data_IF_535458941605
#
_entry.id   IF_535458941605
#
_cell.length_a   1.000
_cell.length_b   1.000
_cell.length_c   1.000
_cell.angle_alpha   90.00
_cell.angle_beta   90.00
_cell.angle_gamma   90.00
#
_symmetry.space_group_name_H-M   'P 1'
#
loop_
_entity.id
_entity.type
_entity.pdbx_description
1 polymer ?
#
# COMPACT_ATOMS: atom_id res chain seq x y z
N UNK A 1 18.11 5.34 15.97
CA UNK A 1 17.51 4.94 14.71
C UNK A 1 17.01 6.61 13.82
N UNK A 2 17.32 6.88 12.65
CA UNK A 2 17.00 7.84 12.16
C UNK A 2 15.47 8.39 11.84
N UNK A 3 15.46 9.50 12.61
CA UNK A 3 13.95 9.71 12.63
C UNK A 3 13.48 10.37 10.90
N UNK A 4 12.50 10.27 10.50
CA UNK A 4 11.81 9.94 9.20
C UNK A 4 10.75 11.22 9.50
N UNK A 5 11.56 12.58 9.04
CA UNK A 5 10.13 13.43 9.18
C UNK A 5 9.55 13.41 8.26
N UNK A 6 7.95 13.74 8.52
CA UNK A 6 6.53 13.59 7.84
C UNK A 6 6.94 14.46 6.32
N UNK A 7 6.22 13.95 5.08
CA UNK A 7 6.48 14.35 4.26
C UNK A 7 5.47 15.90 4.54
N UNK A 8 5.75 17.17 3.37
CA UNK A 8 5.28 18.03 3.68
C UNK A 8 4.45 18.12 2.01
N UNK A 9 3.38 19.27 2.48
CA UNK A 9 2.76 19.59 0.87
C UNK A 9 3.53 19.69 -0.33
N UNK A 10 3.48 19.35 -1.49
CA UNK A 10 4.35 19.66 -2.54
C UNK A 10 5.27 18.03 -2.78
N UNK A 11 5.57 17.49 -1.61
CA UNK A 11 6.07 15.80 -1.49
C UNK A 11 5.37 14.82 -2.74
N UNK A 12 4.30 14.71 -2.61
CA UNK A 12 2.97 13.80 -2.98
C UNK A 12 1.62 15.01 -3.82
N UNK A 13 0.96 14.07 -4.71
CA UNK A 13 -0.15 14.95 -5.49
C UNK A 13 -1.35 15.17 -4.19
N UNK A 14 -1.99 16.08 -4.44
CA UNK A 14 -3.11 16.56 -3.36
C UNK A 14 -4.00 14.87 -3.18
N UNK A 15 -4.19 14.32 -4.59
CA UNK A 15 -5.14 13.00 -4.27
C UNK A 15 -4.60 11.98 -3.13
N UNK A 16 -3.16 11.80 -3.30
CA UNK A 16 -2.24 11.15 -1.94
C UNK A 16 -1.98 11.63 -0.87
N UNK A 17 -2.57 13.32 -0.56
CA UNK A 17 -2.73 13.28 1.05
C UNK A 17 -3.79 13.23 2.00
N UNK A 18 -5.12 12.26 1.52
CA UNK A 18 -5.84 11.07 2.00
C UNK A 18 -4.72 9.86 2.76
N UNK A 19 -4.32 8.96 1.89
CA UNK A 19 -3.60 8.17 2.33
C UNK A 19 -1.98 8.42 3.31
N UNK A 20 -1.49 9.49 3.22
CA UNK A 20 -0.50 10.25 4.33
C UNK A 20 -1.14 10.69 5.47
N UNK A 21 -2.25 11.40 5.84
CA UNK A 21 -2.84 11.24 6.89
C UNK A 21 -3.53 10.54 7.42
N UNK A 22 -3.51 9.31 7.03
CA UNK A 22 -3.93 8.08 7.61
C UNK A 22 -2.22 7.43 8.30
N UNK A 23 -1.82 7.82 8.64
CA UNK A 23 -0.22 7.58 9.02
C UNK A 23 0.81 8.76 9.91
N UNK A 24 -0.36 8.75 11.29
CA UNK A 24 -0.25 9.59 12.33
C UNK A 24 1.35 9.50 13.07
N UNK A 25 1.90 8.14 13.13
CA UNK A 25 3.01 8.03 13.61
C UNK A 25 4.67 8.22 13.09
N UNK A 26 5.28 8.61 13.54
CA UNK A 26 6.19 9.61 13.87
C UNK A 26 7.77 8.12 13.27
N UNK A 27 7.70 6.71 14.13
CA UNK A 27 8.04 5.78 13.35
C UNK A 27 7.96 4.78 12.49
N UNK A 28 7.53 5.24 11.35
CA UNK A 28 7.15 4.57 10.18
C UNK A 28 7.25 3.56 10.23
N UNK A 29 8.47 2.70 10.35
CA UNK A 29 9.10 1.48 10.06
C UNK A 29 8.73 0.70 11.12
N UNK A 30 8.80 0.67 12.12
CA UNK A 30 7.45 0.01 13.08
C UNK A 30 6.49 0.03 12.95
N UNK A 31 5.32 1.31 12.44
CA UNK A 31 4.22 1.17 12.06
C UNK A 31 3.87 0.46 10.93
N UNK A 32 4.71 0.38 9.60
CA UNK A 32 4.59 -0.43 8.49
C UNK A 32 4.74 -2.04 8.73
N UNK A 33 5.88 -2.47 10.02
CA UNK A 33 6.36 -3.59 10.34
C UNK A 33 4.69 -4.27 11.38
N UNK A 34 4.45 -3.41 12.39
CA UNK A 34 3.08 -4.01 13.11
C UNK A 34 2.09 -3.93 12.15
N UNK A 35 2.04 -3.22 11.18
CA UNK A 35 0.25 -2.94 10.64
C UNK A 35 0.51 -4.97 9.27
N UNK A 36 1.47 -5.50 9.46
CA UNK A 36 1.25 -6.82 8.90
C UNK A 36 0.83 -7.69 10.10
N UNK A 37 0.53 -7.94 11.08
CA UNK A 37 -0.05 -8.57 11.51
C UNK A 37 -1.60 -8.11 11.91
N UNK A 38 -1.56 -6.50 11.51
CA UNK A 38 -3.14 -6.48 11.63
C UNK A 38 -4.13 -6.39 10.27
N UNK A 39 -3.51 -6.55 9.57
CA UNK A 39 -3.72 -6.53 7.67
C UNK A 39 -4.42 -8.49 7.74
N UNK A 40 -3.26 -8.89 8.20
CA UNK A 40 -3.22 -10.59 8.45
C UNK A 40 -4.71 -11.07 9.10
N UNK A 41 -4.93 -10.47 10.06
CA UNK A 41 -5.75 -10.98 10.87
C UNK A 41 -7.50 -10.30 10.43
N UNK A 42 -7.46 -9.18 9.89
CA UNK A 42 -8.14 -8.40 9.07
C UNK A 42 -8.83 -9.57 7.97
N UNK A 43 -8.02 -9.09 6.65
CA UNK A 43 -8.30 -10.43 5.65
C UNK A 43 -8.18 -11.69 5.94
N UNK A 44 -7.49 -12.36 6.92
CA UNK A 44 -7.37 -13.73 7.46
C UNK A 44 -9.36 -14.38 8.17
N UNK A 45 -9.61 -13.28 8.38
CA UNK A 45 -11.43 -13.74 9.16
C UNK A 45 -12.35 -13.67 7.71
N UNK A 46 -11.85 -13.70 6.08
CA UNK A 46 -12.41 -14.02 5.32
C UNK A 46 -11.65 -15.42 4.64
N UNK A 47 -11.02 -15.61 5.39
CA UNK A 47 -10.82 -17.43 4.61
C UNK A 47 -11.78 -17.86 3.78
N UNK A 48 -12.88 -17.94 5.08
CA UNK A 48 -13.99 -19.01 4.62
C UNK A 48 -15.06 -18.54 2.98
N UNK A 49 -14.75 -16.96 3.15
CA UNK A 49 -15.31 -16.17 2.11
C UNK A 49 -14.81 -15.02 1.18
N UNK A 50 -13.64 -16.03 0.56
CA UNK A 50 -13.01 -15.00 0.03
C UNK A 50 -13.39 -13.96 -1.10
N UNK A 51 -14.47 -14.65 -1.57
CA UNK A 51 -15.32 -14.11 -3.23
C UNK A 51 -16.10 -13.46 -2.42
N UNK A 52 -16.15 -12.91 -1.16
CA UNK A 52 -17.27 -12.04 -0.45
C UNK A 52 -17.15 -10.48 -1.55
N UNK A 53 -18.53 -9.88 -1.33
CA UNK A 53 -18.20 -8.33 -2.10
C UNK A 53 -18.94 -7.98 -1.44
N UNK A 54 -19.37 -6.75 -0.90
CA UNK A 54 -20.43 -5.85 -0.41
C UNK A 54 -21.27 -5.28 -1.07
N UNK A 55 -21.13 -5.08 -2.28
CA UNK A 55 -22.95 -4.95 -3.89
C UNK A 55 -22.23 -5.77 -5.25
N UNK A 56 -22.89 -5.52 -5.94
CA UNK A 56 -22.72 -6.31 -7.44
C UNK A 56 -21.74 -5.16 -7.68
N UNK A 57 -21.14 -6.12 -8.68
CA UNK A 57 -19.83 -5.29 -9.72
C UNK A 57 -18.52 -4.77 -8.34
N UNK A 58 -18.76 -4.82 -7.12
CA UNK A 58 -17.69 -4.22 -6.25
C UNK A 58 -16.39 -5.55 -6.16
N UNK A 59 -15.17 -5.36 -6.19
CA UNK A 59 -14.11 -6.54 -5.90
C UNK A 59 -14.21 -6.81 -4.71
N UNK A 60 -13.85 -8.71 -4.93
CA UNK A 60 -13.98 -9.94 -3.80
C UNK A 60 -12.91 -9.72 -2.36
N UNK A 61 -12.84 -10.02 -1.65
CA UNK A 61 -11.98 -9.92 -0.50
C UNK A 61 -10.47 -10.02 -1.50
N UNK A 62 -10.51 -11.56 -2.23
CA UNK A 62 -9.18 -11.55 -3.01
C UNK A 62 -8.65 -10.46 -3.96
N UNK A 63 -9.76 -9.93 -4.78
CA UNK A 63 -9.74 -8.56 -5.65
C UNK A 63 -9.12 -7.75 -4.85
N UNK A 64 -9.73 -7.28 -3.19
CA UNK A 64 -9.05 -6.29 -2.85
C UNK A 64 -7.49 -6.55 -2.51
N UNK A 65 -7.36 -7.58 -1.80
CA UNK A 65 -5.54 -8.09 -1.33
C UNK A 65 -4.86 -8.10 -2.47
N UNK A 66 -5.45 -8.76 -3.67
CA UNK A 66 -4.34 -8.69 -5.09
C UNK A 66 -4.56 -7.35 -5.44
N UNK A 67 -5.24 -5.91 -5.31
CA UNK A 67 -5.05 -4.77 -5.75
C UNK A 67 -3.79 -4.04 -4.41
N UNK A 68 -4.14 -4.47 -3.83
CA UNK A 68 -3.05 -3.70 -2.40
C UNK A 68 -1.47 -4.44 -2.54
N UNK A 69 -1.69 -5.32 -3.46
CA UNK A 69 -0.03 -6.57 -3.51
C UNK A 69 0.61 -5.84 -4.25
N UNK A 70 -0.28 -5.34 -5.63
CA UNK A 70 0.41 -4.67 -7.14
C UNK A 70 0.56 -3.33 -6.78
N UNK A 71 -0.23 -2.42 -5.64
CA UNK A 71 -0.01 -1.12 -5.21
C UNK A 71 1.14 -0.72 -4.34
N UNK A 72 1.50 -1.89 -3.86
CA UNK A 72 2.87 -2.24 -2.81
C UNK A 72 3.55 -2.17 -3.73
N UNK A 73 4.03 -3.19 -4.27
CA UNK A 73 4.77 -3.20 -5.31
C UNK A 73 4.87 -2.18 -6.70
N UNK A 74 4.13 -1.53 -6.70
CA UNK A 74 4.14 0.01 -7.60
C UNK A 74 4.90 1.13 -6.80
N UNK A 75 4.29 1.13 -5.56
CA UNK A 75 5.20 1.84 -5.30
C UNK A 75 6.94 1.96 -4.78
N UNK A 76 6.81 0.19 -4.19
CA UNK A 76 8.39 0.23 -3.97
C UNK A 76 9.20 0.39 -4.73
N UNK A 77 8.77 -0.26 -6.13
CA UNK A 77 9.05 -0.02 -7.52
C UNK A 77 9.42 1.50 -7.55
N UNK A 78 8.47 2.12 -7.60
CA UNK A 78 8.90 3.80 -7.55
C UNK A 78 9.74 4.25 -6.27
N UNK A 79 9.84 3.89 -5.04
CA UNK A 79 10.47 4.11 -4.16
C UNK A 79 11.85 4.28 -4.47
N UNK A 80 12.21 2.92 -5.21
CA UNK A 80 13.42 1.94 -5.25
C UNK A 80 14.42 3.11 -6.28
N UNK A 81 13.66 3.42 -7.61
CA UNK A 81 14.13 4.45 -8.35
C UNK A 81 14.39 5.72 -8.04
N UNK A 82 13.32 6.27 -7.10
CA UNK A 82 13.63 7.59 -6.62
C UNK A 82 14.90 7.54 -5.72
N UNK A 83 14.78 6.51 -4.86
CA UNK A 83 16.22 6.43 -3.84
C UNK A 83 17.56 6.58 -4.06
N UNK A 84 17.51 5.34 -5.59
CA UNK A 84 18.62 5.30 -6.34
C UNK A 84 18.96 6.68 -7.11
N UNK A 85 18.21 7.80 -6.79
CA UNK A 85 18.86 9.00 -7.74
C UNK A 85 18.45 8.85 -9.09
N UNK A 86 17.45 7.92 -9.87
CA UNK A 86 16.89 7.60 -11.51
C UNK A 86 16.24 9.05 -11.59
N UNK A 87 16.72 9.49 -12.75
CA UNK A 87 16.10 10.77 -13.46
C UNK A 87 15.16 10.25 -14.23
N UNK A 88 14.08 8.86 -14.61
CA UNK A 88 13.19 8.50 -15.42
C UNK A 88 12.15 8.77 -14.78
N UNK A 89 11.15 9.90 -15.24
CA UNK A 89 9.68 10.05 -15.09
C UNK A 89 9.03 8.11 -15.17
N UNK A 90 8.06 8.04 -13.90
CA UNK A 90 8.03 6.77 -13.89
C UNK A 90 6.25 6.76 -14.22
N UNK A 91 6.05 5.63 -14.96
CA UNK A 91 4.14 6.04 -15.57
C UNK A 91 3.24 6.19 -14.62
N UNK A 92 1.87 6.98 -14.51
CA UNK A 92 0.86 6.21 -14.18
C UNK A 92 0.23 4.97 -13.99
N UNK A 93 -0.50 4.20 -13.36
CA UNK A 93 -1.32 3.18 -13.72
C UNK A 93 -2.65 3.37 -13.49
N UNK A 94 -3.37 2.73 -14.34
CA UNK A 94 -5.47 2.62 -14.13
C UNK A 94 -5.47 1.55 -13.17
N UNK A 95 -6.10 1.57 -12.18
CA UNK A 95 -5.99 0.48 -11.10
C UNK A 95 -7.40 -0.64 -12.26
N UNK A 96 -8.17 0.27 -12.31
CA UNK A 96 -9.32 -0.50 -12.67
C UNK A 96 -9.18 -1.52 -14.16
N UNK A 97 -7.82 -0.91 -14.65
CA UNK A 97 -7.78 -1.62 -16.27
C UNK A 97 -6.84 -2.98 -15.35
N UNK A 98 -5.90 -3.18 -14.45
CA UNK A 98 -5.60 -3.83 -13.72
C UNK A 98 -5.97 -5.02 -13.16
N UNK A 99 -7.15 -4.49 -12.20
CA UNK A 99 -7.94 -5.50 -12.23
C UNK A 99 -8.69 -6.66 -12.99
N UNK A 100 -9.30 -5.62 -14.18
CA UNK A 100 -10.05 -6.50 -15.44
C UNK A 100 -8.62 -7.45 -15.50
N UNK A 101 -7.58 -7.20 -16.22
CA UNK A 101 -6.66 -7.98 -16.75
C UNK A 101 -5.88 -9.36 -15.63
N UNK A 102 -5.89 -8.50 -14.11
CA UNK A 102 -5.62 -9.72 -12.96
C UNK A 102 -6.79 -10.94 -12.24
N UNK A 103 -6.00 -12.19 -12.48
CA UNK A 103 -7.62 -13.28 -12.48
C UNK A 103 -6.99 -13.91 -10.88
N UNK A 104 -7.11 -12.69 -9.88
CA UNK A 104 -7.11 -13.11 -8.26
C UNK A 104 -7.91 -14.62 -7.96
N UNK A 105 -8.81 -15.29 -8.49
CA UNK A 105 -9.85 -15.92 -8.00
C UNK A 105 -8.77 -16.97 -8.54
N UNK A 106 -7.88 -17.31 -8.87
CA UNK A 106 -7.44 -18.45 -8.90
C UNK A 106 -6.27 -18.60 -7.67
N UNK A 107 -5.82 -17.53 -7.16
CA UNK A 107 -5.27 -18.11 -5.69
C UNK A 107 -6.02 -17.92 -4.71
N UNK A 108 -5.49 -19.12 -3.29
CA UNK A 108 -5.99 -18.93 -2.38
C UNK A 108 -6.02 -17.46 -1.54
N UNK A 109 -6.77 -17.20 -1.07
CA UNK A 109 -6.28 -15.89 0.22
C UNK A 109 -5.30 -16.27 1.10
N UNK A 110 -4.99 -17.28 1.81
CA UNK A 110 -3.94 -17.42 2.72
C UNK A 110 -2.29 -17.00 1.85
N UNK A 111 -2.44 -17.73 0.16
CA UNK A 111 -1.09 -17.49 -0.50
C UNK A 111 -1.27 -16.22 -1.04
N UNK A 112 -2.44 -15.22 -1.22
CA UNK A 112 -1.99 -13.69 -1.63
C UNK A 112 -1.54 -13.25 0.48
N UNK A 113 -2.25 -13.46 1.32
CA UNK A 113 -1.65 -12.81 1.99
C UNK A 113 -0.14 -13.10 2.73
N UNK A 114 0.59 -14.17 2.46
CA UNK A 114 1.75 -14.51 2.45
C UNK A 114 2.52 -13.67 1.45
N UNK A 115 2.11 -13.51 0.29
CA UNK A 115 2.85 -12.53 -0.88
C UNK A 115 2.93 -11.23 0.06
N UNK A 116 1.80 -10.67 -0.31
CA UNK A 116 1.75 -9.48 0.21
C UNK A 116 2.50 -9.29 1.35
N UNK A 117 2.11 -9.84 2.28
CA UNK A 117 3.86 -10.00 3.61
C UNK A 117 5.08 -9.84 2.87
N UNK A 118 5.47 -10.99 1.89
CA UNK A 118 6.51 -11.02 1.71
C UNK A 118 6.69 -9.76 0.86
N UNK A 119 6.12 -9.19 0.04
CA UNK A 119 6.55 -7.55 -1.04
C UNK A 119 6.92 -6.99 0.45
N UNK A 120 5.65 -6.70 1.34
CA UNK A 120 5.84 -5.62 2.38
C UNK A 120 7.32 -5.75 3.32
N UNK A 121 7.85 -7.04 3.54
CA UNK A 121 8.94 -7.36 4.10
C UNK A 121 10.39 -7.07 3.13
N UNK A 122 10.05 -7.49 2.11
CA UNK A 122 11.31 -6.68 1.05
C UNK A 122 11.54 -5.17 1.04
N UNK A 123 10.26 -4.31 0.80
CA UNK A 123 10.48 -3.03 1.14
C UNK A 123 10.67 -2.26 2.47
N UNK A 124 10.55 -3.05 3.64
CA UNK A 124 11.28 -2.93 4.54
C UNK A 124 12.77 -2.74 4.81
N UNK A 125 13.41 -4.17 4.31
CA UNK A 125 14.41 -4.01 4.05
C UNK A 125 15.14 -3.10 3.32
N UNK A 126 14.55 -2.47 2.07
CA UNK A 126 15.33 -1.86 1.46
C UNK A 126 15.16 -0.34 2.58
N UNK A 127 13.75 0.22 2.75
CA UNK A 127 13.86 1.38 4.12
C UNK A 127 14.99 0.94 4.75
N UNK A 128 15.11 -0.08 5.54
CA UNK A 128 16.40 0.46 6.62
C UNK A 128 17.67 0.43 6.36
N UNK A 129 17.96 0.18 5.16
CA UNK A 129 19.07 0.48 4.69
C UNK A 129 19.59 2.13 4.12
N UNK A 130 18.20 2.58 3.68
CA UNK A 130 18.51 4.12 2.80
C UNK A 130 19.09 5.16 4.15
N UNK A 131 20.02 5.48 3.50
CA UNK A 131 20.87 6.74 4.32
C UNK A 131 19.66 8.15 4.08
N UNK A 132 19.82 8.94 5.39
CA UNK A 132 18.68 9.83 5.92
C UNK A 132 18.76 11.02 4.55
N UNK A 133 19.86 11.55 4.05
CA UNK A 133 19.56 12.13 2.84
C UNK A 133 18.54 11.48 1.24
N UNK A 134 18.20 9.91 1.16
CA UNK A 134 17.72 9.57 0.85
C UNK A 134 16.39 9.66 0.66
N UNK A 135 16.12 9.66 1.96
CA UNK A 135 14.87 10.14 2.36
C UNK A 135 13.55 11.04 2.03
N UNK A 136 14.55 12.24 1.29
CA UNK A 136 14.22 13.65 0.91
C UNK A 136 14.22 13.83 -1.14
N UNK A 137 15.20 12.85 -1.48
CA UNK A 137 15.16 12.40 -2.64
C UNK A 137 13.46 12.21 -3.42
N UNK A 138 14.14 13.29 -4.49
CA UNK A 138 12.57 13.23 -5.49
C UNK A 138 12.82 12.90 -6.32
N UNK A 139 11.49 12.26 -7.44
CA UNK A 139 11.50 12.01 -8.69
C UNK A 139 9.75 12.18 -9.00
N UNK A 140 9.65 12.10 -10.52
CA UNK A 140 8.60 12.12 -10.95
C UNK A 140 7.79 11.00 -11.29
N UNK A 141 6.11 10.81 -10.98
CA UNK A 141 5.50 9.67 -11.89
C UNK A 141 4.28 10.81 -12.11
N UNK A 142 4.26 10.22 -13.23
CA UNK A 142 3.48 11.18 -14.01
C UNK A 142 3.05 12.41 -14.01
N UNK A 143 2.50 13.49 -13.71
CA UNK A 143 2.73 14.76 -13.76
C UNK A 143 3.01 15.40 -12.38
N UNK A 144 3.41 14.77 -11.05
CA UNK A 144 3.39 15.13 -10.07
C UNK A 144 4.96 14.57 -9.37
N UNK A 145 5.60 15.45 -8.37
CA UNK A 145 6.71 15.12 -8.36
C UNK A 145 6.28 14.56 -6.87
N UNK A 146 7.16 13.15 -6.57
CA UNK A 146 6.86 12.27 -5.26
C UNK A 146 8.58 12.66 -4.54
N UNK A 147 8.73 12.08 -3.00
CA UNK A 147 9.86 11.99 -2.42
C UNK A 147 9.43 10.34 -1.88
N UNK A 148 11.02 9.75 -1.51
CA UNK A 148 10.84 8.59 -1.02
C UNK A 148 10.12 8.54 0.35
N UNK A 149 10.47 9.79 0.99
CA UNK A 149 9.28 9.31 2.44
C UNK A 149 7.83 9.44 2.32
N UNK A 150 7.38 10.39 1.17
CA UNK A 150 6.11 10.24 0.85
C UNK A 150 5.42 8.83 0.43
N UNK A 151 6.03 8.39 -0.31
CA UNK A 151 5.79 6.84 -1.08
C UNK A 151 5.48 5.80 -0.45
N UNK A 152 6.80 5.60 1.20
CA UNK A 152 6.39 5.03 2.12
C UNK A 152 5.54 5.06 3.03
N UNK A 153 5.14 6.23 3.35
CA UNK A 153 4.02 6.81 4.10
C UNK A 153 2.78 6.24 3.58
N UNK A 154 2.61 6.91 1.88
CA UNK A 154 1.83 6.16 1.23
C UNK A 154 1.37 4.52 1.04
N UNK A 155 2.72 3.96 0.63
CA UNK A 155 2.43 2.15 0.67
C UNK A 155 1.28 1.96 2.34
N UNK A 156 1.94 2.92 3.53
CA UNK A 156 0.97 2.50 5.04
C UNK A 156 -0.44 3.06 4.54
N UNK A 157 -0.39 4.16 4.14
CA UNK A 157 -1.89 4.95 4.50
C UNK A 157 -2.93 4.19 3.43
N UNK A 158 -2.46 3.74 2.06
CA UNK A 158 -2.91 2.99 0.82
C UNK A 158 -4.03 1.31 1.50
N UNK A 159 -2.90 1.27 2.20
CA UNK A 159 -3.22 -0.49 3.20
C UNK A 159 -3.98 -0.37 4.19
N UNK A 160 -3.95 1.03 4.91
CA UNK A 160 -4.99 1.94 5.63
C UNK A 160 -6.68 2.04 5.56
N UNK A 161 -6.38 2.65 4.54
CA UNK A 161 -7.47 2.94 3.53
C UNK A 161 -8.46 1.89 2.97
N UNK A 162 -7.58 0.72 2.87
CA UNK A 162 -8.50 -0.45 2.07
C UNK A 162 -9.10 -1.67 3.46
N UNK A 163 -8.23 -1.39 4.62
CA UNK A 163 -8.54 -2.03 5.68
C UNK A 163 -9.90 -1.37 6.27
N UNK A 164 -9.59 0.12 6.27
CA UNK A 164 -11.43 1.16 6.55
C UNK A 164 -11.96 0.26 6.08
N UNK A 165 -12.21 0.90 4.90
CA UNK A 165 -13.20 0.22 3.46
C UNK A 165 -13.49 -1.55 3.76
N UNK A 166 -12.98 -2.27 3.96
CA UNK A 166 -12.94 -3.64 4.36
C UNK A 166 -14.16 -3.73 5.89
N UNK A 167 -13.80 -3.09 7.03
CA UNK A 167 -14.09 -3.30 8.21
C UNK A 167 -15.71 -1.93 7.90
N UNK A 168 -15.94 -0.69 6.95
CA UNK A 168 -16.91 -0.46 6.68
C UNK A 168 -18.26 -1.03 5.92
N UNK A 169 -17.71 -1.67 4.87
CA UNK A 169 -18.26 -2.00 3.67
C UNK A 169 -18.31 -3.60 3.64
N UNK A 170 -17.54 -4.44 3.56
CA UNK A 170 -17.39 -6.07 3.81
C UNK A 170 -17.79 -6.27 5.19
N UNK A 171 -17.91 -6.13 6.27
CA UNK A 171 -18.00 -6.52 7.51
C UNK A 171 -20.08 -7.44 7.31
N UNK A 172 -20.40 -8.19 7.09
CA UNK A 172 -21.64 -8.40 7.16
C UNK A 172 -22.55 -9.23 8.75
N UNK A 173 -21.38 -8.63 9.66
CA UNK A 173 -22.23 -8.98 11.07
C UNK A 173 -21.81 -7.88 11.66
N UNK A 174 -22.54 -6.66 11.79
CA UNK A 174 -22.73 -5.73 13.10
C UNK A 174 -24.32 -6.36 13.14
N UNK A 175 -24.00 -7.74 14.45
CA UNK A 175 -25.24 -7.92 14.84
C UNK A 175 -26.08 -6.62 15.58
N UNK A 176 -27.21 -5.86 14.95
CA UNK A 176 -27.86 -4.79 15.72
C UNK A 176 -28.08 -4.51 17.06
#
# INVERSE_FOLDING_TARGET
MTEISRPQPGEYSAFHARYVALVPEDDLLAAMQAQEAVTAAALGAYAATPDHSYAPGKWTVRQLLGHMTDVERVFGGRLLFIARGDPTRLPGFEQDDWMRAADFGRYALPDLLAEFGAVRRSHLSLLRWLPPGDWTRRGVVGDHDFTVRALARMMLGHERAHLDVLRERYDPVRPG
#
